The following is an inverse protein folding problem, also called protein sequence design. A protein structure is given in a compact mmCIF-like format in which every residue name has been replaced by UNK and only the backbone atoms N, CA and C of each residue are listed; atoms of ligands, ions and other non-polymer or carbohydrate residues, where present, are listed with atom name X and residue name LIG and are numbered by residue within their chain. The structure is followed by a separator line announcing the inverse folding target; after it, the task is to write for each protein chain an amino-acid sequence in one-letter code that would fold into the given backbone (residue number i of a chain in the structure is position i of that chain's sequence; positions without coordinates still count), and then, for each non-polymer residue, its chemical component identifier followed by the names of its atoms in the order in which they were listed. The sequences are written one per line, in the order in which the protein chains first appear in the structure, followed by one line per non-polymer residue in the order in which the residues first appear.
data_IF_218110745179
#
_entry.id   IF_218110745179
#
_cell.length_a   1.000
_cell.length_b   1.000
_cell.length_c   1.000
_cell.angle_alpha   90.00
_cell.angle_beta   90.00
_cell.angle_gamma   90.00
#
_symmetry.space_group_name_H-M   'P 1'
#
loop_
_entity.id
_entity.type
_entity.pdbx_description
1 polymer ?
#
# COMPACT_ATOMS: atom_id res chain seq x y z
N UNK A 1 -12.37 -38.89 -15.06
CA UNK A 1 -10.85 -38.34 -13.79
C UNK A 1 -10.63 -36.84 -14.01
N UNK A 2 -11.18 -35.95 -14.71
CA UNK A 2 -10.24 -34.69 -14.95
C UNK A 2 -9.55 -34.00 -13.58
N UNK A 3 -7.96 -33.59 -14.62
CA UNK A 3 -7.14 -32.84 -14.07
C UNK A 3 -7.47 -31.65 -13.54
N UNK A 4 -6.88 -31.05 -12.13
CA UNK A 4 -7.45 -29.72 -12.15
C UNK A 4 -6.34 -28.65 -12.57
N UNK A 5 -6.87 -27.30 -13.37
CA UNK A 5 -6.57 -26.49 -14.17
C UNK A 5 -5.56 -25.90 -13.73
N UNK A 6 -4.14 -25.87 -12.74
CA UNK A 6 -3.99 -24.85 -12.17
C UNK A 6 -2.41 -25.09 -12.40
N UNK A 7 -2.05 -25.86 -13.22
CA UNK A 7 -0.04 -25.84 -13.78
C UNK A 7 -0.75 -25.53 -14.91
N UNK A 8 -1.19 -24.54 -15.79
CA UNK A 8 -1.27 -24.18 -17.48
C UNK A 8 -0.83 -23.02 -16.86
N UNK A 9 0.34 -22.21 -16.89
CA UNK A 9 0.52 -20.89 -17.28
C UNK A 9 0.50 -20.44 -18.39
N UNK A 10 -0.68 -19.75 -18.37
CA UNK A 10 -0.93 -19.06 -19.48
C UNK A 10 0.03 -17.63 -19.88
N UNK A 11 1.35 -17.91 -20.68
CA UNK A 11 1.81 -16.82 -20.66
C UNK A 11 1.22 -15.51 -21.54
N UNK A 12 0.51 -15.07 -20.58
CA UNK A 12 -0.17 -13.68 -21.01
C UNK A 12 0.59 -13.04 -22.00
N UNK A 13 -0.10 -12.67 -23.03
CA UNK A 13 0.08 -11.65 -24.16
C UNK A 13 1.26 -10.39 -23.03
N UNK A 14 2.50 -9.70 -23.48
CA UNK A 14 2.53 -9.14 -23.46
C UNK A 14 1.92 -7.53 -23.32
N UNK A 15 1.76 -7.09 -22.00
CA UNK A 15 0.78 -5.93 -21.81
C UNK A 15 0.71 -5.52 -22.88
N UNK A 16 -0.94 -5.68 -23.71
CA UNK A 16 -1.26 -4.72 -24.56
C UNK A 16 -1.78 -3.62 -23.64
N UNK A 17 -1.33 -2.70 -24.28
CA UNK A 17 -1.67 -0.71 -23.90
C UNK A 17 -3.34 -0.70 -23.98
N UNK A 18 -4.06 -0.85 -23.04
CA UNK A 18 -5.01 -0.91 -23.01
C UNK A 18 -5.59 0.82 -23.04
N UNK A 19 -6.23 1.01 -23.89
CA UNK A 19 -6.60 2.60 -23.85
C UNK A 19 -7.91 2.06 -22.95
N UNK A 20 -8.04 2.67 -21.81
CA UNK A 20 -9.18 2.82 -21.01
C UNK A 20 -10.17 4.57 -21.58
N UNK A 21 -11.18 3.99 -21.98
CA UNK A 21 -12.17 4.83 -22.47
C UNK A 21 -12.61 5.54 -21.34
N UNK A 22 -12.72 6.98 -21.45
CA UNK A 22 -13.35 8.25 -20.42
C UNK A 22 -14.29 8.75 -20.81
N UNK A 23 -15.58 8.71 -20.73
CA UNK A 23 -16.79 8.90 -21.67
C UNK A 23 -17.15 8.80 -22.88
N UNK A 24 -17.91 9.42 -23.40
CA UNK A 24 -18.58 9.32 -25.01
C UNK A 24 -18.11 9.29 -25.81
N UNK A 25 -16.78 10.64 -25.29
CA UNK A 25 -16.49 12.04 -26.26
C UNK A 25 -15.02 11.07 -26.49
N UNK A 26 -15.01 10.15 -26.82
CA UNK A 26 -13.41 9.27 -27.94
C UNK A 26 -11.99 10.00 -27.46
N UNK A 27 -12.28 10.58 -26.13
CA UNK A 27 -10.20 11.33 -25.78
C UNK A 27 -9.74 9.71 -25.03
N UNK A 28 -9.14 9.36 -25.70
CA UNK A 28 -7.99 8.40 -25.09
C UNK A 28 -7.00 8.74 -24.51
N UNK A 29 -6.44 9.43 -23.55
CA UNK A 29 -5.09 9.37 -22.71
C UNK A 29 -3.93 8.25 -23.35
N UNK A 30 -2.38 8.94 -23.55
CA UNK A 30 -1.92 7.26 -23.28
C UNK A 30 -1.87 7.27 -21.64
N UNK A 31 -0.82 5.94 -21.65
CA UNK A 31 -0.90 6.05 -20.32
C UNK A 31 0.47 6.77 -19.61
N UNK A 32 1.21 6.90 -20.25
CA UNK A 32 1.98 7.90 -20.11
C UNK A 32 1.79 9.46 -19.93
N UNK A 33 0.61 9.85 -20.10
CA UNK A 33 0.29 11.14 -20.22
C UNK A 33 -0.83 11.28 -19.11
N UNK A 34 -1.37 10.18 -18.42
CA UNK A 34 -1.71 10.02 -17.25
C UNK A 34 -0.98 10.67 -15.91
N UNK A 35 -1.75 11.20 -14.88
CA UNK A 35 -0.84 11.75 -13.75
C UNK A 35 -0.75 10.50 -13.01
N UNK A 36 0.34 9.76 -13.03
CA UNK A 36 0.70 8.80 -11.97
C UNK A 36 0.10 8.56 -10.77
N UNK A 37 -0.20 7.46 -10.38
CA UNK A 37 -0.30 7.56 -8.91
C UNK A 37 0.71 7.53 -7.76
N UNK A 38 1.09 8.07 -6.72
CA UNK A 38 2.45 7.66 -5.74
C UNK A 38 2.10 6.18 -5.65
N UNK A 39 0.94 5.69 -5.66
CA UNK A 39 0.56 4.08 -5.76
C UNK A 39 1.26 3.26 -6.39
N UNK A 40 1.06 3.57 -7.51
CA UNK A 40 1.89 2.57 -8.53
C UNK A 40 2.93 2.08 -8.63
N UNK A 41 3.79 2.07 -7.89
CA UNK A 41 4.92 1.55 -7.91
C UNK A 41 4.70 0.41 -6.17
N UNK A 42 3.66 0.55 -6.04
CA UNK A 42 3.26 -0.14 -4.76
C UNK A 42 2.87 -1.52 -5.51
N UNK A 43 1.32 -1.30 -6.62
CA UNK A 43 0.87 -1.91 -7.42
C UNK A 43 1.42 -2.46 -8.09
N UNK A 44 1.84 -1.88 -9.25
CA UNK A 44 2.73 -2.47 -10.42
C UNK A 44 4.13 -3.34 -10.49
N UNK A 45 4.69 -2.71 -9.68
CA UNK A 45 6.08 -3.12 -9.66
C UNK A 45 6.87 -4.72 -9.09
N UNK A 46 7.77 -5.41 -9.47
CA UNK A 46 8.26 -6.58 -8.98
C UNK A 46 8.38 -6.23 -7.26
N UNK A 47 8.80 -5.25 -6.86
CA UNK A 47 9.31 -5.36 -5.83
C UNK A 47 8.68 -3.98 -4.87
N UNK A 48 8.66 -4.49 -3.60
CA UNK A 48 8.39 -3.05 -2.53
C UNK A 48 9.11 -1.96 -2.86
N UNK A 49 8.95 -0.51 -2.73
CA UNK A 49 9.34 0.61 -2.92
C UNK A 49 10.81 0.56 -1.89
N UNK A 50 11.69 1.06 -2.52
CA UNK A 50 13.03 0.23 -1.90
C UNK A 50 13.46 1.91 -0.28
N UNK A 51 12.55 3.02 -0.64
CA UNK A 51 12.15 3.91 0.23
C UNK A 51 11.67 3.15 1.51
N UNK A 52 10.64 2.47 1.11
CA UNK A 52 9.45 2.17 1.82
C UNK A 52 10.29 0.79 2.73
N UNK A 53 11.00 -0.20 1.98
CA UNK A 53 11.50 -1.29 2.78
C UNK A 53 13.00 -0.48 3.90
N UNK A 54 13.31 0.48 3.22
CA UNK A 54 14.22 1.00 4.26
C UNK A 54 13.56 1.59 5.19
N UNK A 55 12.97 2.48 5.52
CA UNK A 55 11.65 3.09 6.62
C UNK A 55 11.21 1.75 7.78
N UNK A 56 10.68 0.55 6.25
CA UNK A 56 10.19 -0.77 7.74
C UNK A 56 11.00 -1.49 8.20
N UNK A 57 12.45 -1.53 7.60
CA UNK A 57 13.66 -2.31 7.93
C UNK A 57 14.62 -1.96 9.55
N UNK A 58 14.09 -0.28 9.53
CA UNK A 58 14.51 0.19 10.83
C UNK A 58 13.98 -0.79 12.23
N UNK A 59 13.21 -1.67 12.00
CA UNK A 59 12.66 -2.90 12.81
C UNK A 59 12.99 -4.10 12.27
N UNK A 60 13.44 -4.90 13.08
CA UNK A 60 14.29 -6.00 12.41
C UNK A 60 12.72 -7.38 12.35
N UNK A 61 11.62 -6.73 13.03
CA UNK A 61 10.71 -7.73 12.70
C UNK A 61 10.23 -7.27 11.03
N UNK A 62 10.55 -6.76 9.99
CA UNK A 62 10.51 -6.30 8.72
C UNK A 62 12.09 -6.56 7.97
N UNK A 63 12.85 -7.37 8.79
CA UNK A 63 13.87 -7.52 7.80
C UNK A 63 13.56 -8.69 6.59
N UNK A 64 14.17 -8.31 5.06
CA UNK A 64 14.15 -9.05 4.24
C UNK A 64 13.07 -9.21 3.83
N UNK A 65 12.25 -7.70 4.25
CA UNK A 65 10.90 -7.86 2.81
C UNK A 65 10.70 -7.82 1.58
N UNK A 66 9.80 -8.74 0.98
CA UNK A 66 9.28 -8.91 -0.15
C UNK A 66 7.65 -8.90 -0.56
N UNK A 67 7.34 -8.59 -1.35
CA UNK A 67 5.77 -8.00 -1.65
C UNK A 67 5.40 -9.86 -2.23
N UNK A 68 4.29 -10.40 -2.19
CA UNK A 68 4.08 -11.74 -2.38
C UNK A 68 2.30 -11.39 -3.27
N UNK A 69 1.21 -10.38 -2.29
CA UNK A 69 0.60 -10.64 -3.54
C UNK A 69 -0.17 -8.73 -3.18
N UNK A 70 -0.20 -8.18 -3.86
CA UNK A 70 -0.68 -7.09 -4.15
C UNK A 70 -1.61 -6.47 -4.73
N UNK A 71 -2.66 -5.46 -4.31
CA UNK A 71 -4.33 -5.44 -4.69
C UNK A 71 -4.42 -4.31 -4.26
N UNK A 72 -5.35 -3.90 -4.94
CA UNK A 72 -5.63 -2.10 -5.04
C UNK A 72 -7.14 -2.34 -3.92
N UNK A 73 -7.15 -1.67 -3.23
CA UNK A 73 -8.21 -1.52 -2.29
C UNK A 73 -9.05 -0.48 -2.68
N UNK A 74 -8.78 0.55 -2.95
CA UNK A 74 -9.41 1.86 -3.37
C UNK A 74 -8.75 2.41 -4.61
N UNK A 75 -9.99 2.94 -5.57
CA UNK A 75 -9.48 3.65 -6.77
C UNK A 75 -10.45 5.06 -7.18
N UNK A 76 -10.00 5.84 -6.92
CA UNK A 76 -10.86 6.91 -8.02
C UNK A 76 -11.57 6.81 -9.11
N UNK A 77 -12.39 8.10 -9.47
CA UNK A 77 -13.17 8.28 -10.97
C UNK A 77 -12.34 7.92 -11.73
N UNK A 78 -11.28 8.43 -11.86
CA UNK A 78 -10.10 8.08 -12.71
C UNK A 78 -9.23 6.99 -13.02
N UNK A 79 -9.72 5.77 -12.25
CA UNK A 79 -9.15 5.10 -11.93
C UNK A 79 -7.85 5.01 -11.21
N UNK A 80 -6.70 6.23 -10.80
CA UNK A 80 -5.63 5.92 -9.93
C UNK A 80 -5.90 5.22 -8.76
N UNK A 81 -5.10 4.68 -7.88
CA UNK A 81 -5.22 4.47 -7.02
C UNK A 81 -4.82 4.89 -5.82
N UNK A 82 -6.27 4.84 -4.92
CA UNK A 82 -5.74 5.84 -3.39
C UNK A 82 -5.49 4.92 -2.53
N UNK A 83 -5.54 3.54 -2.39
CA UNK A 83 -4.78 2.32 -0.97
C UNK A 83 -5.07 1.20 -1.93
N UNK A 84 -3.77 0.73 -1.87
CA UNK A 84 -3.44 -0.69 -2.17
C UNK A 84 -3.16 -1.71 -0.82
N UNK A 85 -3.57 -2.85 -0.99
CA UNK A 85 -2.93 -3.66 0.60
C UNK A 85 -2.00 -4.89 -0.38
N UNK A 86 -1.12 -4.99 0.42
CA UNK A 86 0.22 -6.15 0.11
C UNK A 86 0.16 -6.48 1.22
N UNK A 87 0.03 -8.16 0.88
CA UNK A 87 0.59 -9.44 1.62
C UNK A 87 2.39 -9.53 1.67
N UNK A 88 2.92 -9.37 2.28
CA UNK A 88 4.51 -9.55 2.54
C UNK A 88 5.30 -10.59 3.52
N UNK A 89 6.20 -10.37 2.94
CA UNK A 89 6.95 -11.78 3.20
C UNK A 89 8.28 -10.99 4.29
N UNK A 90 9.11 -11.36 5.68
CA UNK A 90 9.75 -11.20 6.36
C UNK A 90 10.50 -12.47 6.62
N UNK A 91 11.56 -12.36 7.32
CA UNK A 91 12.48 -13.48 8.43
C UNK A 91 11.51 -13.60 9.10
N UNK A 92 11.02 -12.71 9.91
CA UNK A 92 9.85 -12.74 11.24
C UNK A 92 8.50 -13.24 11.25
N UNK A 93 8.15 -13.58 9.87
CA UNK A 93 6.79 -14.38 8.79
C UNK A 93 6.19 -13.61 7.85
N UNK A 94 5.06 -13.39 7.71
CA UNK A 94 3.94 -12.59 6.97
C UNK A 94 3.47 -11.40 7.82
N UNK A 95 3.59 -10.54 6.79
CA UNK A 95 3.16 -8.75 7.10
C UNK A 95 2.05 -8.36 6.52
N UNK A 96 0.96 -8.30 6.79
CA UNK A 96 -0.54 -7.03 6.26
C UNK A 96 -0.14 -5.78 6.44
N UNK A 97 0.38 -4.94 4.62
CA UNK A 97 0.89 -3.48 4.50
C UNK A 97 -0.75 -3.28 3.88
N UNK A 98 -0.94 -2.34 4.43
CA UNK A 98 -2.21 -0.97 3.45
C UNK A 98 -1.33 -0.30 3.40
N UNK A 99 -1.04 0.56 2.26
CA UNK A 99 -0.83 1.76 1.87
C UNK A 99 -1.52 2.68 0.98
N UNK A 100 -1.74 4.20 1.36
CA UNK A 100 -2.96 4.76 1.36
C UNK A 100 -2.26 6.35 0.77
N UNK A 101 -2.29 6.45 -0.37
CA UNK A 101 -2.10 8.32 -0.86
C UNK A 101 -2.44 9.56 0.05
N UNK A 102 -1.50 10.05 0.25
CA UNK A 102 -1.82 10.92 1.30
C UNK A 102 -3.27 12.29 0.89
N UNK A 103 -3.39 11.90 -0.04
CA UNK A 103 -4.62 12.89 -0.25
C UNK A 103 -5.82 12.73 -0.41
N UNK A 104 -6.10 11.24 -0.24
CA UNK A 104 -7.23 10.59 0.48
C UNK A 104 -7.24 9.99 1.44
N UNK A 105 -5.97 10.46 2.51
CA UNK A 105 -5.98 10.02 3.82
C UNK A 105 -6.69 11.09 4.45
N UNK A 106 -7.50 10.25 5.66
CA UNK A 106 -8.27 10.72 7.32
C UNK A 106 -8.10 10.24 7.87
N UNK A 107 -8.07 10.40 9.23
CA UNK A 107 -7.97 10.16 10.66
C UNK A 107 -9.41 8.50 10.20
N UNK A 108 -10.31 8.82 9.91
CA UNK A 108 -11.15 7.91 9.79
C UNK A 108 -10.42 6.45 9.06
N UNK A 109 -10.61 6.87 7.70
CA UNK A 109 -9.82 5.94 6.78
C UNK A 109 -8.23 5.04 7.12
N UNK A 110 -7.78 5.75 7.80
CA UNK A 110 -6.55 5.21 8.45
C UNK A 110 -6.82 3.87 9.29
N UNK A 111 -8.13 4.10 10.24
CA UNK A 111 -8.79 3.39 11.22
C UNK A 111 -9.00 2.47 10.43
N UNK A 112 -10.11 2.38 9.31
CA UNK A 112 -10.53 1.49 8.48
C UNK A 112 -9.81 1.01 7.93
N UNK A 113 -8.39 1.55 7.27
CA UNK A 113 -7.29 0.45 6.22
C UNK A 113 -6.16 -0.33 7.67
N UNK A 114 -6.70 0.18 9.04
CA UNK A 114 -5.84 -0.76 9.91
C UNK A 114 -7.19 -1.53 9.98
N UNK A 115 -8.11 -1.63 10.19
CA UNK A 115 -8.71 -2.87 10.76
C UNK A 115 -8.56 -3.72 9.40
N UNK A 116 -9.00 -3.08 8.48
CA UNK A 116 -8.79 -3.75 7.25
C UNK A 116 -7.73 -5.02 7.19
N UNK A 117 -6.46 -4.18 7.83
CA UNK A 117 -4.74 -4.94 7.62
C UNK A 117 -4.74 -5.83 8.49
N UNK A 118 -4.93 -5.71 9.82
CA UNK A 118 -5.42 -6.68 11.07
C UNK A 118 -6.14 -7.94 10.20
N UNK A 119 -7.45 -7.36 10.32
CA UNK A 119 -8.13 -8.59 9.55
C UNK A 119 -7.28 -9.70 8.51
N UNK A 120 -6.68 -8.80 7.30
CA UNK A 120 -5.95 -9.32 6.73
C UNK A 120 -4.72 -10.33 6.87
N UNK A 121 -4.36 -9.81 8.40
CA UNK A 121 -3.10 -10.18 9.03
C UNK A 121 -3.57 -11.62 9.65
N UNK A 122 -4.65 -11.61 10.31
CA UNK A 122 -5.43 -12.61 10.87
C UNK A 122 -5.87 -13.84 9.83
N UNK A 123 -6.47 -13.55 8.81
CA UNK A 123 -6.77 -14.73 7.51
C UNK A 123 -5.42 -15.54 6.73
N UNK A 124 -4.21 -14.55 6.98
CA UNK A 124 -3.06 -14.92 6.45
C UNK A 124 -2.55 -15.46 7.51
N UNK A 125 -2.46 -15.28 8.76
CA UNK A 125 -2.06 -15.81 9.90
C UNK A 125 -0.47 -15.09 9.89
N UNK A 126 -0.37 -14.12 9.59
CA UNK A 126 0.48 -12.64 9.19
C UNK A 126 0.74 -12.56 10.85
N UNK A 127 2.08 -12.10 10.93
CA UNK A 127 2.73 -12.03 12.92
C UNK A 127 2.80 -10.54 12.87
N UNK A 128 2.41 -9.61 11.98
CA UNK A 128 1.98 -7.91 12.04
C UNK A 128 1.10 -7.41 10.97
N UNK A 129 1.14 -6.20 10.93
CA UNK A 129 0.22 -5.39 10.44
C UNK A 129 1.18 -4.23 9.98
N UNK A 130 0.52 -3.48 9.00
CA UNK A 130 1.44 -1.96 8.56
C UNK A 130 0.66 -1.21 8.24
N UNK A 131 0.41 0.41 8.72
CA UNK A 131 -0.60 1.15 8.23
C UNK A 131 0.81 2.47 7.00
N UNK A 132 0.71 2.33 5.85
CA UNK A 132 1.60 3.07 5.78
C UNK A 132 0.68 4.67 4.35
N UNK A 133 1.36 5.39 4.69
CA UNK A 133 0.74 6.82 4.04
C UNK A 133 2.17 6.94 3.35
N UNK A 134 1.35 7.36 2.08
CA UNK A 134 2.75 7.49 1.25
C UNK A 134 2.70 8.53 0.83
N UNK A 135 3.07 9.93 0.83
CA UNK A 135 3.61 11.49 -0.30
C UNK A 135 3.24 11.07 -1.09
N UNK A 136 2.36 11.92 -2.15
CA UNK A 136 2.70 12.36 -3.36
C UNK A 136 3.71 13.62 -3.83
N UNK A 137 3.90 14.41 -2.85
CA UNK A 137 4.49 15.66 -3.09
C UNK A 137 5.31 15.87 -1.50
N UNK A 138 6.17 17.05 -1.22
CA UNK A 138 6.94 17.38 -0.58
C UNK A 138 5.83 17.90 0.83
N UNK A 139 4.89 18.44 -0.02
CA UNK A 139 3.88 19.26 0.81
C UNK A 139 2.85 18.60 1.89
N UNK A 140 2.64 17.15 0.70
CA UNK A 140 1.31 16.44 1.56
C UNK A 140 1.67 15.80 2.92
N UNK A 141 3.49 16.49 3.34
CA UNK A 141 3.79 15.29 4.13
C UNK A 141 2.74 15.82 5.68
N UNK A 142 2.50 17.08 5.60
CA UNK A 142 1.73 17.53 6.84
C UNK A 142 0.59 16.92 7.09
N UNK A 143 0.02 16.94 5.99
CA UNK A 143 -1.88 16.30 6.09
C UNK A 143 -1.39 14.88 6.53
N UNK A 144 -0.44 13.94 6.42
CA UNK A 144 -0.28 12.43 6.28
C UNK A 144 -0.11 12.32 7.90
N UNK A 145 0.95 13.31 8.93
CA UNK A 145 1.18 13.23 9.80
C UNK A 145 -0.12 13.92 10.43
N UNK A 146 -0.72 14.52 10.77
CA UNK A 146 -1.83 15.42 11.19
C UNK A 146 -3.21 13.94 11.33
N UNK A 147 -3.02 13.25 10.08
CA UNK A 147 -3.98 12.13 9.98
C UNK A 147 -3.52 10.67 11.14
N UNK A 148 -2.38 10.52 10.84
CA UNK A 148 -1.83 9.48 11.46
C UNK A 148 -2.30 9.50 12.91
N UNK A 149 -1.32 11.00 13.67
CA UNK A 149 -1.54 11.50 14.90
C UNK A 149 -3.04 11.35 15.45
N UNK A 150 -4.01 11.68 14.72
CA UNK A 150 -5.33 11.97 15.25
C UNK A 150 -5.66 10.40 15.02
N UNK A 151 -5.45 9.46 13.92
CA UNK A 151 -6.19 8.16 14.13
C UNK A 151 -5.39 7.02 15.11
N UNK A 152 -3.84 7.15 15.63
CA UNK A 152 -3.20 6.13 16.32
C UNK A 152 -2.88 6.79 17.73
N UNK A 153 -3.84 8.27 18.08
CA UNK A 153 -3.26 8.88 18.99
C UNK A 153 -2.00 9.23 19.55
N UNK A 154 -0.98 9.49 18.24
CA UNK A 154 0.18 9.26 18.44
C UNK A 154 0.54 11.02 18.79
N UNK A 155 1.74 11.28 19.66
CA UNK A 155 1.99 12.94 19.95
C UNK A 155 2.50 13.81 18.64
N UNK A 156 3.36 13.41 18.38
CA UNK A 156 4.10 13.62 17.09
C UNK A 156 4.86 12.66 15.95
N UNK A 157 4.25 12.71 14.59
CA UNK A 157 4.74 11.46 13.69
C UNK A 157 5.76 12.23 13.14
N UNK A 158 7.27 11.69 12.70
CA UNK A 158 7.89 12.11 11.94
C UNK A 158 8.03 11.26 10.37
N UNK A 159 8.69 11.84 9.41
CA UNK A 159 7.96 11.14 8.33
C UNK A 159 9.40 9.86 8.09
N UNK A 160 9.62 9.21 7.52
CA UNK A 160 9.74 7.76 7.43
C UNK A 160 10.51 7.28 8.78
N UNK A 161 9.93 7.10 9.58
CA UNK A 161 9.56 6.57 11.22
C UNK A 161 8.66 5.69 11.20
N UNK A 162 8.73 4.47 11.43
CA UNK A 162 8.03 3.28 11.98
C UNK A 162 7.33 3.37 13.42
N UNK A 163 6.76 3.52 13.53
CA UNK A 163 5.70 3.79 15.38
C UNK A 163 4.94 2.41 15.50
N UNK A 164 4.54 1.94 16.23
CA UNK A 164 3.69 0.74 16.75
C UNK A 164 2.21 1.57 17.49
N UNK A 165 1.40 0.90 16.78
CA UNK A 165 -0.35 2.00 17.46
C UNK A 165 -1.01 0.72 18.49
N UNK A 166 -0.67 1.81 19.46
CA UNK A 166 -1.46 1.06 20.66
C UNK A 166 -3.09 0.63 20.20
N UNK A 167 -3.20 -0.36 19.85
CA UNK A 167 -4.84 -0.92 19.29
C UNK A 167 -4.62 -2.24 20.06
N UNK A 168 -6.53 -2.83 20.85
CA UNK A 168 -6.44 -3.88 21.25
C UNK A 168 -6.81 -4.49 20.30
N UNK A 169 -5.09 -5.37 19.96
CA UNK A 169 -5.27 -6.35 18.78
C UNK A 169 -4.00 -7.77 19.50
N UNK A 170 -3.98 -8.48 19.32
CA UNK A 170 -3.20 -9.48 19.51
C UNK A 170 -2.07 -9.63 18.21
N UNK A 171 -2.83 -8.83 16.76
CA UNK A 171 -1.09 -8.86 15.67
C UNK A 171 -1.37 -7.39 16.36
N UNK A 172 0.15 -7.44 16.07
CA UNK A 172 0.84 -5.71 16.27
C UNK A 172 0.99 -4.95 15.06
N UNK A 173 0.09 -3.65 15.36
CA UNK A 173 0.13 -2.67 14.43
C UNK A 173 0.86 -1.38 14.58
N UNK A 174 1.69 -1.58 13.11
CA UNK A 174 2.68 -0.55 13.11
C UNK A 174 2.30 0.78 11.42
N UNK A 175 2.55 1.82 11.93
CA UNK A 175 2.17 2.88 11.08
C UNK A 175 3.62 3.91 10.49
N UNK A 176 3.54 4.22 9.42
CA UNK A 176 4.25 5.29 9.06
C UNK A 176 4.07 6.45 7.94
N UNK A 177 4.65 7.40 7.74
CA UNK A 177 4.26 8.50 7.00
C UNK A 177 5.70 8.33 5.94
N UNK A 178 5.28 7.94 4.45
CA UNK A 178 6.86 7.41 3.85
C UNK A 178 6.87 9.03 3.24
N UNK A 179 7.77 9.38 3.26
CA UNK A 179 8.39 10.36 1.84
C UNK A 179 8.25 9.91 0.60
N UNK A 180 8.46 11.21 -0.21
CA UNK A 180 7.68 11.06 -1.89
C UNK A 180 8.70 10.04 -2.36
N UNK A 181 8.24 8.93 -3.33
CA UNK A 181 9.36 8.21 -3.97
C UNK A 181 9.87 8.74 -4.68
N UNK A 182 11.46 9.09 -4.89
CA UNK A 182 11.79 9.36 -6.04
C UNK A 182 11.44 8.87 -7.31
N UNK A 183 11.66 9.64 -8.30
CA UNK A 183 10.72 9.41 -9.62
C UNK A 183 12.50 9.58 -10.39
#
# INVERSE_FOLDING_TARGET
MEMPDYLMVSEGPASERMSHPIGETGFSFKESERPSSALTPWIHAETIPQTACAVLQLKELFEGLTGLIRVPTETDAFGQFRAGWILGRTVSGLTSIVVRDVNHCSAKSLLDDAAFGVRQAEGYCATSAVVLVQQSDSNGGRTAREALESAFMASYVQPDVPYEARLHSEIPLWFACLSPVAR
#
